data_IF_084460725831
#
_entry.id   IF_084460725831
#
_cell.length_a   1.000
_cell.length_b   1.000
_cell.length_c   1.000
_cell.angle_alpha   90.00
_cell.angle_beta   90.00
_cell.angle_gamma   90.00
#
_symmetry.space_group_name_H-M   'P 1'
#
loop_
_entity.id
_entity.type
_entity.pdbx_description
1 polymer ?
#
# COMPACT_ATOMS: atom_id res chain seq x y z
N UNK A 1 0.69 18.55 -23.38
CA UNK A 1 1.57 17.54 -22.66
C UNK A 1 1.11 17.15 -21.20
N UNK A 2 -0.06 16.42 -21.22
CA UNK A 2 -0.79 16.67 -19.75
C UNK A 2 -0.01 16.36 -18.42
N UNK A 3 -0.11 17.22 -17.64
CA UNK A 3 0.24 17.06 -16.30
C UNK A 3 0.33 15.60 -15.86
N UNK A 4 1.57 14.48 -15.69
CA UNK A 4 1.08 13.12 -15.30
C UNK A 4 1.10 13.54 -13.33
N UNK A 5 0.42 12.76 -12.94
CA UNK A 5 0.42 12.78 -11.22
C UNK A 5 1.61 12.71 -10.76
N UNK A 6 1.71 12.80 -9.88
CA UNK A 6 3.24 12.55 -8.92
C UNK A 6 3.05 11.80 -8.39
N UNK A 7 1.34 11.39 -8.12
CA UNK A 7 1.58 10.15 -7.41
C UNK A 7 0.54 9.61 -7.85
N UNK A 8 0.43 7.97 -7.67
CA UNK A 8 -0.43 6.77 -8.11
C UNK A 8 -0.87 6.60 -6.91
N UNK A 9 -2.11 6.46 -6.63
CA UNK A 9 -2.68 5.60 -5.45
C UNK A 9 -3.28 4.32 -5.72
N UNK A 10 -3.42 2.92 -4.94
CA UNK A 10 -3.91 1.87 -5.55
C UNK A 10 -4.73 1.44 -3.92
N UNK A 11 -6.24 1.29 -4.23
CA UNK A 11 -7.30 0.99 -3.31
C UNK A 11 -7.94 -0.02 -4.08
N UNK A 12 -8.74 -1.16 -3.05
CA UNK A 12 -9.85 -1.68 -3.20
C UNK A 12 -11.37 -0.63 -3.00
N UNK A 13 -11.61 -1.25 -4.45
CA UNK A 13 -13.21 -0.30 -4.53
C UNK A 13 -14.20 -0.28 -3.65
N UNK A 14 -14.30 -1.41 -2.94
CA UNK A 14 -15.17 -1.52 -2.12
C UNK A 14 -14.43 -1.76 -0.77
N UNK A 15 -13.60 -1.04 -0.29
CA UNK A 15 -13.41 -0.65 1.43
C UNK A 15 -14.11 0.58 2.47
N UNK A 16 -13.28 -0.05 3.64
CA UNK A 16 -14.59 0.93 4.49
C UNK A 16 -13.96 2.48 3.96
N UNK A 17 -15.24 3.21 4.46
CA UNK A 17 -14.59 4.77 4.25
C UNK A 17 -13.83 5.59 5.73
N UNK A 18 -12.74 6.10 5.64
CA UNK A 18 -12.30 6.31 6.09
C UNK A 18 -10.88 5.97 7.30
N UNK A 19 -10.92 5.36 5.99
CA UNK A 19 -9.98 4.02 6.27
C UNK A 19 -8.26 4.87 6.39
N UNK A 20 -6.73 4.23 6.59
CA UNK A 20 -5.75 4.75 6.85
C UNK A 20 -5.39 5.40 5.55
N UNK A 21 -5.21 4.46 4.76
CA UNK A 21 -5.10 5.32 3.36
C UNK A 21 -5.99 6.12 2.20
N UNK A 22 -7.01 6.24 2.89
CA UNK A 22 -8.04 7.54 2.47
C UNK A 22 -7.60 8.84 3.16
N UNK A 23 -7.63 8.49 4.32
CA UNK A 23 -6.89 9.78 4.91
C UNK A 23 -5.67 10.34 4.58
N UNK A 24 -4.35 9.52 4.41
CA UNK A 24 -3.32 9.96 3.57
C UNK A 24 -3.73 10.47 2.74
N UNK A 25 -4.07 10.04 1.40
CA UNK A 25 -4.55 10.55 -0.16
C UNK A 25 -5.43 11.85 0.91
N UNK A 26 -6.02 11.97 1.51
CA UNK A 26 -7.15 13.02 1.65
C UNK A 26 -5.69 14.60 1.78
N UNK A 27 -5.08 13.92 3.19
CA UNK A 27 -4.19 14.89 3.59
C UNK A 27 -3.08 15.07 2.34
N UNK A 28 -2.44 14.35 1.67
CA UNK A 28 -1.41 15.02 0.49
C UNK A 28 -2.33 15.83 -0.84
N UNK A 29 -3.72 15.48 -0.99
CA UNK A 29 -4.30 16.31 -1.57
C UNK A 29 -4.66 17.84 -1.29
N UNK A 30 -4.94 17.84 0.39
CA UNK A 30 -4.72 19.42 1.28
C UNK A 30 -3.71 20.09 1.15
N UNK A 31 -2.59 19.34 0.94
CA UNK A 31 -1.40 19.49 0.47
C UNK A 31 -1.01 20.41 -0.63
N UNK A 32 -1.72 19.90 -1.45
CA UNK A 32 -1.31 20.46 -3.21
C UNK A 32 -0.82 19.39 -3.73
N UNK A 33 -0.76 18.19 -3.25
CA UNK A 33 -0.48 16.52 -4.26
C UNK A 33 -1.88 16.32 -5.23
N UNK A 34 -0.92 16.27 -6.42
CA UNK A 34 -1.73 15.81 -7.89
C UNK A 34 -1.99 14.13 -7.47
N UNK A 35 -2.98 13.83 -7.02
CA UNK A 35 -3.35 11.72 -7.29
C UNK A 35 -3.86 11.82 -8.17
N UNK A 36 -3.66 10.89 -8.80
CA UNK A 36 -4.17 9.38 -9.52
C UNK A 36 -4.94 8.20 -8.87
N UNK A 37 -5.99 8.06 -8.22
CA UNK A 37 -6.54 7.07 -7.47
C UNK A 37 -7.41 6.13 -9.00
N UNK A 38 -6.58 4.76 -8.41
CA UNK A 38 -6.71 3.69 -9.21
C UNK A 38 -7.89 2.65 -7.95
N UNK A 39 -8.82 2.53 -8.60
CA UNK A 39 -9.62 1.58 -7.67
C UNK A 39 -9.61 0.55 -8.34
N UNK A 40 -9.42 -0.77 -7.85
CA UNK A 40 -9.39 -2.22 -8.08
C UNK A 40 -11.12 -2.46 -8.14
N UNK A 41 -11.50 -3.35 -8.71
CA UNK A 41 -12.76 -3.97 -8.70
C UNK A 41 -12.70 -5.21 -7.72
N UNK A 42 -13.89 -5.54 -7.31
CA UNK A 42 -13.91 -6.96 -6.24
C UNK A 42 -14.18 -6.11 -4.72
N UNK A 43 -14.44 -7.20 -3.81
CA UNK A 43 -15.10 -7.03 -2.57
C UNK A 43 -13.70 -7.17 -1.91
N UNK A 44 -13.52 -6.33 -0.92
CA UNK A 44 -12.36 -6.40 0.55
C UNK A 44 -12.92 -7.13 1.22
N UNK A 45 -12.25 -8.04 2.02
CA UNK A 45 -10.67 -8.37 1.82
C UNK A 45 -10.23 -9.37 0.60
N UNK A 46 -11.52 -9.85 -0.13
CA UNK A 46 -10.99 -10.83 -1.15
C UNK A 46 -11.04 -10.26 -2.45
N UNK A 47 -9.90 -9.98 -2.95
CA UNK A 47 -9.65 -9.80 -4.50
C UNK A 47 -9.43 -10.50 -5.02
N UNK A 48 -10.78 -10.34 -6.14
CA UNK A 48 -10.71 -11.49 -7.02
C UNK A 48 -9.67 -11.29 -7.79
N UNK A 49 -9.74 -12.69 -9.56
CA UNK A 49 -9.09 -12.28 -10.67
C UNK A 49 -9.00 -11.07 -11.29
N UNK A 50 -10.30 -10.28 -11.25
CA UNK A 50 -10.54 -9.36 -11.95
C UNK A 50 -9.79 -8.07 -11.28
N UNK A 51 -9.63 -8.26 -9.75
CA UNK A 51 -8.67 -6.92 -9.07
C UNK A 51 -7.52 -7.20 -9.46
N UNK A 52 -6.72 -8.61 -9.75
CA UNK A 52 -5.71 -9.04 -10.08
C UNK A 52 -4.84 -8.28 -11.43
N UNK A 53 -6.15 -8.37 -12.61
CA UNK A 53 -5.87 -7.82 -13.67
C UNK A 53 -5.80 -6.67 -14.06
N UNK A 54 -7.09 -5.85 -13.13
CA UNK A 54 -6.99 -4.01 -13.25
C UNK A 54 -6.21 -3.46 -12.56
N UNK A 55 -5.03 -4.10 -11.37
CA UNK A 55 -4.14 -3.60 -11.22
C UNK A 55 -2.81 -3.78 -12.10
N UNK A 56 -2.76 -5.46 -12.65
CA UNK A 56 -1.53 -5.53 -13.69
C UNK A 56 -1.76 -4.19 -15.02
N UNK A 57 -3.54 -3.76 -15.51
CA UNK A 57 -3.34 -3.12 -16.48
C UNK A 57 -3.28 -1.48 -16.06
N UNK A 58 -3.49 -1.39 -14.59
CA UNK A 58 -2.81 0.15 -14.22
C UNK A 58 -2.10 0.41 -13.91
N UNK A 59 -1.14 -0.53 -13.68
CA UNK A 59 0.71 -0.47 -13.07
C UNK A 59 1.30 -0.13 -15.01
N UNK A 60 1.05 -1.29 -15.48
CA UNK A 60 1.57 -1.84 -16.99
C UNK A 60 1.82 -0.34 -17.63
N UNK A 61 0.77 0.37 -17.47
CA UNK A 61 0.23 2.13 -18.12
C UNK A 61 1.32 3.22 -17.57
N UNK A 62 1.89 2.45 -16.21
CA UNK A 62 2.37 3.82 -15.65
C UNK A 62 4.42 3.76 -15.86
N UNK A 63 4.43 5.02 -15.83
CA UNK A 63 6.26 5.34 -16.89
C UNK A 63 6.92 4.73 -15.59
N UNK A 64 8.20 4.35 -16.12
CA UNK A 64 9.15 3.88 -14.98
C UNK A 64 9.52 5.32 -14.39
N UNK A 65 9.41 4.40 -12.83
CA UNK A 65 9.95 5.37 -11.61
C UNK A 65 8.72 5.78 -11.10
N UNK A 66 7.62 5.81 -11.37
CA UNK A 66 6.25 6.51 -10.82
C UNK A 66 6.43 6.31 -9.51
N UNK A 67 5.97 6.90 -9.07
CA UNK A 67 5.45 6.45 -7.43
C UNK A 67 3.65 6.14 -7.02
N UNK A 68 4.17 4.92 -6.39
CA UNK A 68 2.89 4.79 -6.04
C UNK A 68 2.86 4.07 -5.30
N UNK A 69 1.51 4.43 -3.89
CA UNK A 69 0.96 4.22 -2.58
C UNK A 69 0.02 3.15 -2.85
N UNK A 70 0.06 2.14 -2.43
CA UNK A 70 -0.57 0.75 -2.35
C UNK A 70 -1.28 0.39 -0.80
N UNK A 71 -2.54 0.24 -0.86
CA UNK A 71 -3.35 0.01 0.22
C UNK A 71 -2.77 -1.50 0.53
N UNK A 72 -2.99 -1.47 2.06
CA UNK A 72 -2.13 -2.33 2.68
C UNK A 72 -2.95 -3.75 2.60
N UNK A 73 -4.11 -3.31 2.60
CA UNK A 73 -5.52 -4.64 2.91
C UNK A 73 -5.38 -5.46 1.39
N UNK A 74 -5.07 -4.51 0.38
CA UNK A 74 -5.13 -4.94 -0.95
C UNK A 74 -3.65 -5.41 -1.45
N UNK A 75 -2.30 -5.80 -0.61
CA UNK A 75 -1.31 -6.04 -0.99
C UNK A 75 -1.48 -7.58 -1.31
N UNK A 76 -2.18 -8.31 -0.09
CA UNK A 76 -1.96 -10.14 0.07
C UNK A 76 -2.27 -10.46 -1.47
N UNK A 77 -3.49 -10.07 -2.14
CA UNK A 77 -3.51 -10.60 -3.19
C UNK A 77 -3.41 -9.99 -4.55
N UNK A 78 -2.78 -8.99 -4.44
CA UNK A 78 -1.77 -8.18 -5.43
C UNK A 78 -0.20 -8.75 -5.68
N UNK A 79 0.05 -9.60 -4.51
CA UNK A 79 1.99 -9.65 -4.44
C UNK A 79 2.34 -10.33 -5.61
N UNK A 80 1.89 -10.83 -6.60
CA UNK A 80 2.59 -11.47 -7.67
C UNK A 80 2.04 -10.47 -8.95
N UNK A 81 1.24 -9.78 -9.09
CA UNK A 81 0.99 -8.73 -10.04
C UNK A 81 1.99 -7.55 -10.03
N UNK A 82 2.54 -7.06 -8.44
CA UNK A 82 3.42 -6.15 -7.76
C UNK A 82 4.54 -6.73 -8.05
N UNK A 83 5.13 -8.02 -8.41
CA UNK A 83 6.59 -8.11 -8.61
C UNK A 83 7.57 -8.03 -9.84
N UNK A 84 6.41 -8.48 -10.48
CA UNK A 84 7.10 -7.99 -12.09
C UNK A 84 7.26 -6.10 -12.13
N UNK A 85 6.26 -5.16 -11.45
CA UNK A 85 6.59 -3.75 -11.52
C UNK A 85 7.57 -3.16 -10.19
N UNK A 86 7.71 -4.16 -9.41
CA UNK A 86 8.36 -3.78 -8.37
C UNK A 86 10.03 -3.43 -8.58
N UNK A 87 10.14 -3.49 -9.99
CA UNK A 87 11.69 -2.90 -10.13
C UNK A 87 11.99 -1.66 -11.01
N UNK A 88 10.98 -1.42 -11.63
CA UNK A 88 10.69 -0.25 -12.85
C UNK A 88 9.96 0.83 -11.48
N UNK A 89 8.67 0.38 -10.50
CA UNK A 89 7.88 1.52 -10.17
C UNK A 89 8.65 1.76 -9.14
N UNK A 90 8.43 2.45 -8.10
CA UNK A 90 8.25 2.59 -6.72
C UNK A 90 7.36 2.75 -5.95
N UNK A 91 7.35 1.58 -5.37
CA UNK A 91 5.95 0.92 -3.78
C UNK A 91 6.38 1.52 -2.56
N UNK A 92 5.35 1.91 -1.89
CA UNK A 92 5.26 2.54 -0.88
C UNK A 92 3.96 1.77 0.04
N UNK A 93 3.86 1.13 0.47
CA UNK A 93 2.72 0.55 1.21
C UNK A 93 1.98 1.13 2.17
N UNK A 94 0.36 1.30 2.46
CA UNK A 94 -0.15 2.23 3.52
C UNK A 94 -0.78 1.22 4.47
N UNK A 95 0.09 0.71 5.47
CA UNK A 95 -0.96 -0.42 6.31
C UNK A 95 -1.27 0.18 7.68
N UNK A 96 -2.63 0.19 8.09
CA UNK A 96 -3.67 0.14 8.87
C UNK A 96 -3.28 -0.68 9.58
N UNK A 97 -3.71 -2.10 9.24
CA UNK A 97 -3.35 -3.11 10.33
C UNK A 97 -2.87 -4.40 9.18
N UNK A 98 -2.15 -5.04 9.97
CA UNK A 98 -1.63 -6.62 9.63
C UNK A 98 -2.77 -7.49 9.26
N UNK A 99 -3.27 -8.41 8.33
CA UNK A 99 -4.18 -9.27 8.31
C UNK A 99 -4.19 -10.38 9.21
N UNK A 100 -2.88 -10.96 9.32
CA UNK A 100 -2.72 -11.99 10.19
C UNK A 100 -2.75 -11.97 11.58
N UNK A 101 -3.05 -10.54 12.36
CA UNK A 101 -3.09 -10.55 13.62
C UNK A 101 -4.82 -9.81 13.38
N UNK A 102 -6.03 -10.24 12.65
CA UNK A 102 -7.47 -10.27 12.91
C UNK A 102 -7.49 -11.20 13.83
N UNK A 103 -8.57 -10.86 14.65
CA UNK A 103 -9.19 -11.87 15.45
C UNK A 103 -10.15 -12.80 15.01
N UNK A 104 -9.68 -14.10 15.60
CA UNK A 104 -10.62 -15.47 15.33
C UNK A 104 -9.82 -16.18 13.70
N UNK A 105 -8.76 -15.83 13.72
CA UNK A 105 -7.95 -16.71 12.55
C UNK A 105 -7.45 -18.37 13.57
N UNK A 106 -7.58 -19.42 12.62
CA UNK A 106 -6.51 -20.75 13.15
C UNK A 106 -5.24 -20.15 12.82
N UNK A 107 -4.38 -20.92 13.51
CA UNK A 107 -3.09 -20.40 13.82
C UNK A 107 -2.60 -20.78 11.93
N UNK A 108 -2.96 -21.83 11.57
CA UNK A 108 -3.17 -21.79 9.79
C UNK A 108 -3.24 -20.99 8.95
N UNK A 109 -4.57 -20.26 9.22
CA UNK A 109 -5.02 -19.08 8.23
C UNK A 109 -3.77 -17.87 8.76
N UNK A 110 -3.58 -17.33 9.87
CA UNK A 110 -2.93 -16.92 10.17
C UNK A 110 -1.38 -16.67 9.54
N UNK A 111 -1.00 -18.01 9.69
CA UNK A 111 0.57 -18.16 9.52
C UNK A 111 0.35 -17.97 7.54
N UNK A 112 -0.66 -18.86 6.81
CA UNK A 112 -1.15 -18.43 5.55
C UNK A 112 -0.84 -16.55 5.13
N UNK A 113 -1.67 -15.86 6.14
CA UNK A 113 -1.87 -14.51 5.70
C UNK A 113 -0.47 -13.97 5.95
N UNK A 114 0.41 -14.00 7.25
CA UNK A 114 1.79 -13.57 7.69
C UNK A 114 2.65 -13.73 6.17
N UNK A 115 2.63 -15.18 6.03
CA UNK A 115 3.26 -15.31 4.33
C UNK A 115 3.10 -14.42 3.02
N UNK A 116 1.72 -14.06 2.86
CA UNK A 116 1.08 -13.78 1.90
C UNK A 116 1.88 -12.13 2.21
N UNK A 117 1.20 -11.84 3.23
CA UNK A 117 1.45 -10.26 3.32
C UNK A 117 3.25 -9.79 3.72
N UNK A 118 4.17 -11.05 4.15
CA UNK A 118 5.38 -10.91 4.27
C UNK A 118 6.20 -10.24 3.06
N UNK A 119 5.37 -11.41 2.23
CA UNK A 119 6.15 -11.34 0.26
C UNK A 119 5.55 -10.36 -0.43
N UNK A 120 4.23 -9.80 -0.37
CA UNK A 120 3.78 -8.33 -0.53
C UNK A 120 4.59 -7.09 -0.02
N UNK A 121 4.65 -6.82 1.16
CA UNK A 121 5.59 -5.92 1.98
C UNK A 121 7.12 -5.97 1.24
N UNK A 122 7.60 -7.11 1.07
CA UNK A 122 8.58 -7.36 1.10
C UNK A 122 9.41 -6.47 -0.71
N UNK A 123 8.62 -5.79 -1.21
CA UNK A 123 8.58 -5.56 -2.41
C UNK A 123 8.22 -4.27 -2.89
N UNK A 124 8.11 -3.62 -1.36
CA UNK A 124 7.71 -2.61 -0.95
C UNK A 124 9.08 -1.51 -0.75
N UNK A 125 9.37 -0.37 -1.34
CA UNK A 125 10.15 0.85 -0.63
C UNK A 125 10.15 0.95 0.81
N UNK A 126 9.04 1.41 1.21
CA UNK A 126 8.63 1.61 2.50
C UNK A 126 7.39 0.71 2.81
N UNK A 127 6.81 0.71 3.99
CA UNK A 127 5.35 0.64 4.96
C UNK A 127 5.20 1.70 5.22
N UNK A 128 4.03 2.61 4.84
CA UNK A 128 3.96 3.61 5.80
C UNK A 128 2.57 3.15 6.71
N UNK A 129 2.72 3.78 8.43
CA UNK A 129 2.15 3.10 9.42
C UNK A 129 1.56 4.32 10.07
N UNK A 130 0.20 4.09 10.32
CA UNK A 130 -0.59 5.10 11.43
C UNK A 130 0.31 5.27 12.72
N UNK A 131 0.78 4.11 13.41
CA UNK A 131 1.52 4.23 14.70
C UNK A 131 2.72 3.00 14.61
N UNK A 132 2.91 3.65 16.22
CA UNK A 132 4.42 3.17 16.40
C UNK A 132 4.18 1.62 16.97
N UNK A 133 3.08 1.21 16.96
CA UNK A 133 2.55 0.09 17.29
C UNK A 133 2.36 -1.03 16.35
N UNK A 134 1.60 -0.48 15.12
CA UNK A 134 1.72 -1.26 13.84
C UNK A 134 3.43 -1.30 13.56
N UNK A 135 3.92 -0.32 13.51
CA UNK A 135 5.57 -0.31 12.77
C UNK A 135 6.20 -1.25 13.53
N UNK A 136 6.40 -2.23 14.65
CA UNK A 136 6.54 -2.98 15.75
C UNK A 136 5.97 -4.34 14.45
N UNK A 137 4.73 -4.44 14.48
CA UNK A 137 4.03 -5.20 13.84
C UNK A 137 4.49 -5.83 12.56
N UNK A 138 4.76 -5.18 11.79
CA UNK A 138 5.81 -5.02 10.34
C UNK A 138 6.94 -5.55 10.61
N UNK A 139 7.85 -5.17 11.79
CA UNK A 139 9.08 -5.16 12.37
C UNK A 139 8.97 -7.26 12.39
N UNK A 140 7.91 -7.45 13.27
CA UNK A 140 7.52 -8.60 13.46
C UNK A 140 7.37 -9.78 12.32
N UNK A 141 7.18 -9.49 11.01
CA UNK A 141 7.03 -10.01 9.51
C UNK A 141 8.29 -10.18 9.14
N UNK A 142 9.71 -10.03 9.81
CA UNK A 142 10.81 -10.21 9.72
C UNK A 142 11.10 -9.16 8.52
N UNK A 143 10.34 -8.15 7.89
CA UNK A 143 11.17 -6.95 7.27
C UNK A 143 12.04 -5.81 8.17
N UNK A 144 12.80 -5.03 7.63
CA UNK A 144 14.06 -4.47 8.11
C UNK A 144 13.30 -3.25 8.47
N UNK A 145 13.49 -2.77 9.59
CA UNK A 145 13.10 -1.99 10.71
C UNK A 145 12.79 -0.87 9.91
N UNK A 146 14.09 -0.56 9.27
CA UNK A 146 13.88 1.01 8.39
C UNK A 146 12.70 0.92 7.49
N UNK A 147 12.44 -0.37 6.80
CA UNK A 147 11.29 -0.55 6.29
C UNK A 147 9.66 -0.04 6.46
N UNK A 148 9.36 0.06 8.18
CA UNK A 148 8.61 0.85 8.64
C UNK A 148 8.52 2.16 8.75
N UNK A 149 7.88 2.86 8.69
CA UNK A 149 7.97 4.33 8.85
C UNK A 149 6.31 4.81 9.01
N UNK A 150 6.26 5.47 10.23
CA UNK A 150 5.33 5.98 11.32
C UNK A 150 4.96 7.33 10.37
N UNK A 151 3.96 7.36 9.72
CA UNK A 151 3.16 7.99 8.74
C UNK A 151 1.38 8.65 9.49
N UNK A 152 1.93 10.06 10.44
CA UNK A 152 0.39 9.99 10.74
C UNK A 152 -0.83 10.70 9.76
N UNK A 153 -1.72 10.28 9.58
CA UNK A 153 -2.92 10.90 8.47
C UNK A 153 -3.79 12.12 8.47
N UNK A 154 -2.76 13.22 8.75
CA UNK A 154 -2.61 14.54 9.07
C UNK A 154 -1.82 14.97 7.59
N UNK A 155 -1.58 16.64 7.95
CA UNK A 155 -0.64 17.61 7.26
C UNK A 155 1.02 17.12 7.06
N UNK A 156 0.88 16.62 7.85
CA UNK A 156 2.55 16.32 8.27
C UNK A 156 2.79 14.80 7.27
N UNK A 157 1.83 14.44 6.53
CA UNK A 157 1.95 13.34 5.46
C UNK A 157 2.93 13.84 4.57
N UNK A 158 2.47 15.18 3.96
CA UNK A 158 3.06 15.61 2.98
C UNK A 158 4.79 15.56 3.48
N UNK A 159 5.00 16.37 4.36
CA UNK A 159 6.22 16.45 4.57
C UNK A 159 6.94 15.41 4.61
N UNK A 160 6.59 14.00 4.86
CA UNK A 160 7.94 13.47 4.99
C UNK A 160 7.39 12.00 3.51
N UNK A 161 6.48 12.72 2.61
CA UNK A 161 6.52 11.28 1.96
C UNK A 161 7.82 11.53 0.65
N UNK A 162 8.68 12.24 0.93
CA UNK A 162 9.77 11.95 0.16
C UNK A 162 10.60 11.16 0.67
N UNK A 163 10.55 10.96 2.13
CA UNK A 163 11.18 10.08 2.84
C UNK A 163 10.99 8.57 2.21
N UNK A 164 9.74 8.46 2.16
CA UNK A 164 9.06 6.94 2.26
C UNK A 164 9.99 6.60 0.25
N UNK A 165 9.90 7.35 -0.39
CA UNK A 165 10.68 7.38 -1.66
C UNK A 165 12.01 7.51 -1.86
N UNK A 166 12.53 7.37 -0.52
CA UNK A 166 14.30 7.39 -0.55
C UNK A 166 15.18 8.26 -1.45
N UNK A 167 14.86 9.94 -1.41
CA UNK A 167 15.26 10.85 -2.02
C UNK A 167 16.69 11.11 -1.70
#
# INVERSE_FOLDING_TARGET
>A
MADQPALHVLFPANRAPDGYADRVALALEAQGHSLARHALPGDHPRLDPSAVLAADIALSRLPDGARVLADGGALPGLAAALAMDSRRLRFVALVDRLLWLEPGLTEEAAAARRHLEQGALALMRAVAVPDAETAQAVTDLGLAPEAAVVLAPDTAAADRLDDLFGA
#
